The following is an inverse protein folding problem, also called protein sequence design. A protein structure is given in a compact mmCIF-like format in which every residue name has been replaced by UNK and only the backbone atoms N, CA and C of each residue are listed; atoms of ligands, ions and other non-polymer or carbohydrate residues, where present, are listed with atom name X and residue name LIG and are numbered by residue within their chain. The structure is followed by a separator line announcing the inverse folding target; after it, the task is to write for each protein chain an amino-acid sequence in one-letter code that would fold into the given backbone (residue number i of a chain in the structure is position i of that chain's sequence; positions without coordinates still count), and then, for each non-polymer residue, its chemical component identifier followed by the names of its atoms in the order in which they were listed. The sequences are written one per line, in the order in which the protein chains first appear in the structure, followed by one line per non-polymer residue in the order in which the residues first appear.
data_IF_491063905676
#
_entry.id   IF_491063905676
#
_cell.length_a   1.000
_cell.length_b   1.000
_cell.length_c   1.000
_cell.angle_alpha   90.00
_cell.angle_beta   90.00
_cell.angle_gamma   90.00
#
_symmetry.space_group_name_H-M   'P 1'
#
loop_
_entity.id
_entity.type
_entity.pdbx_description
1 polymer ?
#
# COMPACT_ATOMS: atom_id res chain seq x y z
N UNK A 1 -12.31 4.60 5.87
CA UNK A 1 -10.61 4.26 6.04
C UNK A 1 -9.45 5.42 5.97
N UNK A 2 -8.70 5.52 6.27
CA UNK A 2 -7.66 6.25 6.00
C UNK A 2 -6.90 5.78 5.30
N UNK A 3 -6.50 6.61 4.26
CA UNK A 3 -5.06 6.40 3.13
C UNK A 3 -3.55 6.57 4.00
N UNK A 4 -2.91 5.63 4.57
CA UNK A 4 -1.94 5.89 5.01
C UNK A 4 -0.26 5.14 4.60
N UNK A 5 -0.86 4.61 3.14
CA UNK A 5 0.43 4.43 2.30
C UNK A 5 0.45 4.76 1.12
N UNK A 6 1.49 4.64 0.32
CA UNK A 6 1.53 5.15 -0.75
C UNK A 6 2.61 4.24 -1.53
N UNK A 7 2.36 3.82 -2.83
CA UNK A 7 2.93 3.10 -3.78
C UNK A 7 3.87 4.21 -5.00
N UNK A 8 5.29 3.93 -5.37
CA UNK A 8 5.98 4.70 -5.97
C UNK A 8 5.68 4.14 -7.45
N UNK A 9 5.41 3.04 -7.49
CA UNK A 9 5.41 2.10 -8.79
C UNK A 9 4.56 2.65 -9.53
N UNK A 10 3.12 2.47 -8.89
CA UNK A 10 1.51 2.86 -9.68
C UNK A 10 1.28 3.70 -9.31
N UNK A 11 1.86 4.52 -8.50
CA UNK A 11 1.25 5.94 -8.20
C UNK A 11 0.46 5.61 -7.45
N UNK A 12 -0.20 5.05 -6.69
CA UNK A 12 -1.79 4.57 -5.85
C UNK A 12 -1.31 4.62 -4.27
N UNK A 13 -2.65 5.25 -3.96
CA UNK A 13 -2.75 5.07 -2.42
C UNK A 13 -3.61 3.99 -2.23
N UNK A 14 -3.56 3.80 -0.89
CA UNK A 14 -3.97 2.48 -0.19
C UNK A 14 -3.75 2.37 1.40
N UNK A 15 -4.57 1.74 1.60
CA UNK A 15 -4.64 1.58 3.71
C UNK A 15 -4.60 0.30 3.75
N UNK A 16 -3.14 0.52 5.15
CA UNK A 16 -2.41 -0.52 5.73
C UNK A 16 -3.81 -1.56 6.28
N UNK A 17 -5.15 -0.93 6.46
CA UNK A 17 -5.87 -1.88 7.76
C UNK A 17 -6.94 -2.71 6.42
N UNK A 18 -6.51 -2.43 5.13
CA UNK A 18 -7.74 -3.23 4.41
C UNK A 18 -7.27 -4.49 4.13
N UNK A 19 -5.86 -4.61 4.24
CA UNK A 19 -4.98 -5.98 3.90
C UNK A 19 -5.13 -6.50 5.74
N UNK A 20 -5.74 -7.56 5.72
CA UNK A 20 -5.69 -8.19 7.38
C UNK A 20 -4.30 -9.33 7.14
N UNK A 21 -3.27 -9.26 6.10
CA UNK A 21 -2.12 -10.05 6.35
C UNK A 21 -0.98 -9.14 6.51
N UNK A 22 -0.19 -9.91 6.20
CA UNK A 22 1.32 -9.31 6.66
C UNK A 22 1.33 -7.73 5.13
N UNK A 23 0.59 -8.43 4.05
CA UNK A 23 1.28 -8.11 3.02
C UNK A 23 1.06 -6.35 2.78
N UNK A 24 0.82 -6.05 4.01
CA UNK A 24 0.73 -3.90 4.11
C UNK A 24 1.39 -3.15 3.20
N UNK A 25 2.92 -4.34 2.93
CA UNK A 25 4.32 -3.95 3.00
C UNK A 25 4.36 -3.72 1.23
N UNK A 26 3.44 -4.21 0.49
CA UNK A 26 3.26 -4.51 -0.87
C UNK A 26 2.07 -3.82 -1.65
N UNK A 27 2.11 -3.02 -2.48
CA UNK A 27 0.94 -2.25 -2.99
C UNK A 27 0.31 -3.55 -3.81
N UNK A 28 -1.27 -3.10 -3.15
CA UNK A 28 -1.91 -3.47 -3.54
C UNK A 28 -2.58 -3.87 -4.61
N UNK A 29 -2.42 -2.57 -4.98
CA UNK A 29 -2.61 -2.97 -6.62
C UNK A 29 -2.29 -3.58 -7.67
N UNK A 30 -0.63 -2.97 -7.69
CA UNK A 30 0.46 -3.53 -8.31
C UNK A 30 1.11 -4.84 -7.86
N UNK A 31 1.24 -4.80 -6.37
CA UNK A 31 2.32 -5.40 -5.64
C UNK A 31 3.68 -5.09 -5.99
N UNK A 32 3.86 -3.99 -5.66
CA UNK A 32 5.54 -4.12 -6.28
C UNK A 32 5.40 -3.51 -4.32
N UNK A 33 6.98 -3.40 -4.14
CA UNK A 33 7.41 -3.64 -2.39
C UNK A 33 7.81 -2.37 -2.32
N UNK A 34 7.98 -1.29 -3.60
CA UNK A 34 8.32 0.28 -3.61
C UNK A 34 7.22 1.19 -3.00
N UNK A 35 6.70 0.90 -1.85
CA UNK A 35 5.55 1.55 -1.13
C UNK A 35 6.31 2.31 0.14
N UNK A 36 5.07 3.51 0.46
CA UNK A 36 6.13 4.03 1.65
C UNK A 36 5.06 4.39 2.17
N UNK A 37 5.23 5.12 3.98
CA UNK A 37 4.29 5.08 4.62
C UNK A 37 4.25 7.17 4.69
N UNK A 38 2.85 7.15 4.70
CA UNK A 38 2.58 8.58 4.41
C UNK A 38 2.82 9.46 5.86
#
# INVERSE_FOLDING_TARGET
MEIDRYCNECLGYYSSDVDETDNFQKCRWCGSEDTEEI
#
